data_IF_515321550108
#
_entry.id   IF_515321550108
#
_cell.length_a   1.000
_cell.length_b   1.000
_cell.length_c   1.000
_cell.angle_alpha   90.00
_cell.angle_beta   90.00
_cell.angle_gamma   90.00
#
_symmetry.space_group_name_H-M   'P 1'
#
loop_
_entity.id
_entity.type
_entity.pdbx_description
1 polymer ?
#
# COMPACT_ATOMS: atom_id res chain seq x y z
N UNK A 1 18.33 26.16 -1.26
CA UNK A 1 17.77 25.85 0.02
C UNK A 1 18.27 24.27 -0.06
N UNK A 2 18.85 23.38 0.81
CA UNK A 2 19.10 22.60 1.05
C UNK A 2 17.58 21.47 1.48
N UNK A 3 17.47 20.69 0.60
CA UNK A 3 16.34 20.11 0.78
C UNK A 3 16.20 19.06 2.06
N UNK A 4 15.37 19.02 2.81
CA UNK A 4 14.63 18.30 4.23
C UNK A 4 15.41 17.01 3.93
N UNK A 5 15.04 16.59 5.30
CA UNK A 5 15.16 14.97 5.38
C UNK A 5 14.54 14.24 5.12
N UNK A 6 12.92 15.09 5.00
CA UNK A 6 11.92 14.02 4.18
C UNK A 6 11.40 14.87 2.59
N UNK A 7 12.27 15.73 2.13
CA UNK A 7 12.08 16.32 1.04
C UNK A 7 11.60 15.12 -0.39
N UNK A 8 10.48 15.05 -0.88
CA UNK A 8 9.94 13.72 -1.87
C UNK A 8 10.25 14.22 -3.10
N UNK A 9 10.53 15.52 -3.37
CA UNK A 9 10.45 16.87 -4.73
C UNK A 9 11.38 15.56 -5.92
N UNK A 10 10.45 15.51 -7.02
CA UNK A 10 11.22 14.75 -7.90
C UNK A 10 11.22 13.34 -7.83
N UNK A 11 11.24 12.52 -6.52
CA UNK A 11 10.72 11.27 -6.16
C UNK A 11 9.25 10.76 -6.89
N UNK A 12 8.68 9.92 -7.43
CA UNK A 12 7.82 9.11 -8.01
C UNK A 12 7.10 8.17 -6.89
N UNK A 13 6.22 8.08 -6.30
CA UNK A 13 5.85 7.16 -5.53
C UNK A 13 4.55 6.13 -6.02
N UNK A 14 4.46 5.18 -6.14
CA UNK A 14 3.32 4.21 -6.47
C UNK A 14 2.54 3.75 -5.37
N UNK A 15 1.40 3.89 -5.46
CA UNK A 15 0.59 3.64 -4.39
C UNK A 15 -1.40 2.73 -4.43
N UNK A 16 -0.87 1.43 -4.60
CA UNK A 16 -2.00 0.66 -5.29
C UNK A 16 -3.47 0.42 -3.93
N UNK A 17 -4.18 0.62 -4.13
CA UNK A 17 -5.21 1.36 -3.14
C UNK A 17 -5.06 2.39 -2.62
N UNK A 18 -4.69 3.65 -3.26
CA UNK A 18 -4.39 4.87 -2.57
C UNK A 18 -5.60 5.77 -2.69
N UNK A 19 -6.69 5.29 -3.16
CA UNK A 19 -7.73 6.28 -3.31
C UNK A 19 -8.54 6.43 -1.57
N UNK A 20 -8.34 5.36 -0.92
CA UNK A 20 -8.63 5.58 0.40
C UNK A 20 -8.08 5.05 1.23
N UNK A 21 -8.33 5.28 2.33
CA UNK A 21 -8.15 4.23 3.73
C UNK A 21 -6.47 4.64 4.17
N UNK A 22 -6.00 3.30 4.87
CA UNK A 22 -4.44 2.99 5.05
C UNK A 22 -3.85 4.04 3.48
N UNK A 23 -4.04 3.05 2.27
CA UNK A 23 -3.34 3.92 0.73
C UNK A 23 -3.44 5.08 0.91
N UNK A 24 -4.50 6.13 0.79
CA UNK A 24 -4.94 7.69 0.92
C UNK A 24 -3.56 8.10 2.14
N UNK A 25 -3.27 7.30 3.43
CA UNK A 25 -2.82 8.16 4.36
C UNK A 25 -1.48 8.03 3.76
N UNK A 26 -0.36 7.31 3.22
CA UNK A 26 0.73 7.00 2.48
C UNK A 26 0.88 7.66 0.98
N UNK A 27 -0.37 7.67 0.39
CA UNK A 27 -0.23 8.84 -0.57
C UNK A 27 0.09 10.37 -0.16
N UNK A 28 -0.68 10.47 1.17
CA UNK A 28 -0.77 12.17 1.47
C UNK A 28 0.66 12.05 2.34
N UNK A 29 1.10 11.07 2.74
CA UNK A 29 2.67 11.56 3.36
C UNK A 29 3.46 12.06 2.52
N UNK A 30 4.02 11.25 1.28
CA UNK A 30 4.52 11.74 -0.12
C UNK A 30 4.04 13.10 -0.60
N UNK A 31 2.57 13.37 -0.86
CA UNK A 31 2.21 14.38 -1.56
C UNK A 31 2.58 15.74 -0.49
N UNK A 32 1.94 15.97 1.04
CA UNK A 32 2.86 16.82 2.02
C UNK A 32 4.33 17.01 1.94
N UNK A 33 4.62 16.42 1.20
CA UNK A 33 6.52 16.47 1.09
C UNK A 33 7.24 16.82 -0.42
N UNK A 34 6.34 17.06 -1.46
CA UNK A 34 6.01 17.35 -2.27
C UNK A 34 6.50 16.51 -3.38
N UNK A 35 6.60 15.03 -3.06
CA UNK A 35 6.81 14.18 -4.17
C UNK A 35 5.53 13.92 -5.36
N UNK A 36 5.81 13.64 -6.50
CA UNK A 36 4.98 12.83 -7.39
C UNK A 36 4.20 11.33 -6.82
N UNK A 37 3.15 11.41 -7.34
CA UNK A 37 1.85 10.51 -6.89
C UNK A 37 1.39 9.73 -7.92
N UNK A 38 1.53 8.36 -8.05
CA UNK A 38 0.53 7.50 -8.79
C UNK A 38 -0.53 6.61 -7.86
N UNK A 39 -1.08 6.86 -8.52
CA UNK A 39 -2.68 5.82 -7.32
C UNK A 39 -2.95 4.77 -8.79
N UNK A 40 -3.05 3.32 -8.26
CA UNK A 40 -3.74 2.29 -8.65
C UNK A 40 -4.69 2.28 -7.92
N UNK A 41 -5.83 2.46 -8.86
CA UNK A 41 -7.76 1.55 -8.20
C UNK A 41 -8.35 1.16 -9.11
N UNK A 42 -9.75 0.63 -8.80
CA UNK A 42 -10.66 0.38 -9.87
C UNK A 42 -11.54 1.43 -9.81
N UNK A 43 -11.80 2.12 -8.81
CA UNK A 43 -12.79 2.78 -8.88
C UNK A 43 -12.58 5.12 -9.50
N UNK A 44 -12.98 4.87 -10.67
CA UNK A 44 -12.57 6.05 -10.78
C UNK A 44 -13.31 7.45 -10.11
N UNK A 45 -13.73 7.19 -9.92
CA UNK A 45 -14.74 8.87 -9.06
C UNK A 45 -13.82 9.05 -7.41
N UNK A 46 -13.81 7.64 -7.11
CA UNK A 46 -12.84 7.45 -5.76
C UNK A 46 -11.44 8.32 -5.88
N UNK A 47 -10.62 7.78 -7.58
CA UNK A 47 -9.55 7.62 -7.92
C UNK A 47 -9.16 9.05 -7.72
N UNK A 48 -10.51 10.04 -8.90
CA UNK A 48 -10.24 11.87 -9.26
C UNK A 48 -10.63 12.17 -8.10
N UNK A 49 -11.09 12.14 -6.41
CA UNK A 49 -11.41 12.64 -5.59
C UNK A 49 -10.14 12.03 -4.83
N UNK A 50 -9.46 11.63 -4.74
CA UNK A 50 -8.56 11.13 -4.01
C UNK A 50 -7.26 12.22 -4.91
N UNK A 51 -7.14 11.99 -6.23
CA UNK A 51 -6.01 13.05 -7.09
C UNK A 51 -6.49 14.65 -6.78
N UNK A 52 -7.33 15.11 -6.44
CA UNK A 52 -7.93 16.32 -6.01
C UNK A 52 -7.58 16.82 -4.51
N UNK A 53 -7.31 15.54 -3.42
CA UNK A 53 -6.81 15.66 -2.05
C UNK A 53 -5.66 15.78 -2.36
N UNK A 54 -4.62 15.65 -2.78
CA UNK A 54 -3.42 15.34 -2.82
C UNK A 54 -2.72 16.35 -3.46
N UNK A 55 -3.29 17.26 -4.39
CA UNK A 55 -2.70 18.12 -5.20
C UNK A 55 -2.80 19.25 -4.42
N UNK A 56 -3.89 19.37 -3.80
CA UNK A 56 -4.33 20.42 -2.76
C UNK A 56 -2.96 20.27 -1.62
N UNK A 57 -2.91 19.22 -1.17
CA UNK A 57 -1.80 19.04 -0.14
C UNK A 57 -0.48 19.17 -0.71
N UNK A 58 0.22 19.43 -1.84
CA UNK A 58 1.04 19.77 -2.06
C UNK A 58 1.91 18.58 -2.93
N UNK A 59 1.43 18.26 -3.20
CA UNK A 59 1.95 17.02 -4.46
C UNK A 59 2.45 17.31 -5.58
N UNK A 60 3.25 17.04 -6.11
CA UNK A 60 4.35 17.55 -7.16
C UNK A 60 3.17 17.11 -8.77
N UNK A 61 2.90 15.75 -9.06
CA UNK A 61 2.28 15.76 -9.98
C UNK A 61 1.07 14.44 -9.45
N UNK A 62 0.28 14.76 -9.60
CA UNK A 62 -0.51 13.30 -9.17
C UNK A 62 -1.18 12.56 -10.49
N UNK A 63 -1.34 10.88 -10.63
CA UNK A 63 -1.81 10.48 -11.76
C UNK A 63 -2.77 9.62 -11.05
N UNK A 64 -3.65 8.62 -11.66
CA UNK A 64 -4.47 7.81 -11.41
C UNK A 64 -5.07 6.65 -12.49
N UNK A 65 -4.62 5.76 -12.41
CA UNK A 65 -5.08 4.72 -13.11
C UNK A 65 -6.13 3.56 -12.76
N UNK A 66 -6.94 2.86 -13.40
CA UNK A 66 -7.80 1.91 -13.19
C UNK A 66 -6.98 0.99 -13.47
N UNK A 67 -6.78 0.19 -12.32
CA UNK A 67 -5.67 -1.20 -12.02
C UNK A 67 -6.14 -2.07 -11.25
N UNK A 68 -6.70 -3.35 -11.75
CA UNK A 68 -6.88 -4.53 -10.95
C UNK A 68 -5.63 -4.79 -11.07
N UNK A 69 -4.91 -4.99 -9.44
CA UNK A 69 -3.71 -5.69 -9.20
C UNK A 69 -4.04 -7.05 -8.88
N UNK A 70 -4.96 -7.54 -8.99
CA UNK A 70 -5.43 -9.38 -9.16
C UNK A 70 -5.45 -9.68 -10.73
N UNK A 71 -5.22 -9.05 -11.79
CA UNK A 71 -4.36 -8.63 -13.29
C UNK A 71 -3.04 -8.97 -13.34
N UNK A 72 -2.49 -9.79 -13.50
CA UNK A 72 -1.09 -9.26 -13.91
C UNK A 72 -0.84 -8.80 -14.96
N UNK A 73 -1.68 -8.70 -16.06
CA UNK A 73 -1.75 -8.28 -17.32
C UNK A 73 -2.08 -6.67 -17.01
N UNK A 74 -2.84 -5.90 -16.33
CA UNK A 74 -2.72 -4.98 -15.94
C UNK A 74 -1.93 -4.61 -15.03
N UNK A 75 -1.47 -5.15 -14.21
CA UNK A 75 -0.07 -4.31 -13.53
C UNK A 75 0.96 -4.31 -14.65
N UNK A 76 1.38 -4.95 -15.80
CA UNK A 76 2.79 -4.70 -16.42
C UNK A 76 1.91 -3.33 -17.38
N UNK A 77 0.89 -3.50 -17.65
CA UNK A 77 0.09 -2.13 -18.34
C UNK A 77 0.38 -0.72 -17.65
N UNK A 78 0.16 -1.30 -16.29
CA UNK A 78 0.26 -0.36 -15.71
C UNK A 78 1.22 0.41 -15.50
N UNK A 79 2.26 -0.29 -15.19
CA UNK A 79 4.15 -0.33 -15.15
C UNK A 79 4.02 0.81 -16.66
N UNK A 80 3.73 0.55 -17.66
CA UNK A 80 4.46 0.72 -19.08
C UNK A 80 3.54 2.44 -18.98
N UNK A 81 2.50 2.82 -18.92
CA UNK A 81 1.89 3.76 -18.65
C UNK A 81 2.35 4.98 -17.51
N UNK A 82 2.71 4.31 -16.14
CA UNK A 82 3.47 4.91 -15.00
C UNK A 82 4.96 5.39 -15.50
N UNK A 83 5.18 4.89 -16.38
CA UNK A 83 6.52 5.52 -17.36
C UNK A 83 6.54 5.81 -17.79
N UNK A 84 5.68 5.69 -18.74
CA UNK A 84 5.44 6.88 -19.73
C UNK A 84 4.92 8.31 -19.31
N UNK A 85 4.69 8.29 -18.15
CA UNK A 85 3.90 9.65 -17.43
C UNK A 85 5.36 10.65 -17.08
N UNK A 86 5.52 9.46 -16.26
CA UNK A 86 6.57 10.25 -14.89
C UNK A 86 8.08 9.65 -15.18
N UNK A 87 8.84 8.54 -16.26
CA UNK A 87 10.02 8.62 -16.45
C UNK A 87 10.79 7.26 -15.44
N UNK A 88 10.09 7.48 -14.16
CA UNK A 88 10.72 6.88 -12.90
C UNK A 88 9.86 6.18 -12.04
N UNK A 89 10.28 5.55 -11.22
CA UNK A 89 9.63 4.88 -10.32
C UNK A 89 10.40 5.07 -8.81
N UNK A 90 10.46 5.31 -7.93
CA UNK A 90 11.45 5.56 -6.20
C UNK A 90 10.81 4.64 -5.02
N UNK A 91 9.16 4.63 -4.95
CA UNK A 91 8.86 4.24 -3.73
C UNK A 91 7.47 3.27 -4.50
N UNK A 92 7.16 2.11 -4.08
CA UNK A 92 6.08 1.17 -4.43
C UNK A 92 5.52 0.54 -2.69
N UNK A 93 4.53 1.42 -2.95
CA UNK A 93 3.27 0.90 -1.47
C UNK A 93 2.22 0.00 -2.25
N UNK A 94 2.64 -1.78 -1.69
CA UNK A 94 1.61 -2.40 -2.25
C UNK A 94 0.50 -2.59 -1.17
N UNK A 95 -0.07 -1.95 -1.09
CA UNK A 95 -1.60 -1.50 0.25
C UNK A 95 -2.67 -2.40 -0.35
N UNK A 96 -3.45 -2.69 -2.22
CA UNK A 96 -4.65 -3.00 -2.06
C UNK A 96 -4.82 -4.62 -0.94
N UNK A 97 -6.34 -4.36 -1.01
CA UNK A 97 -6.46 -5.78 -0.26
C UNK A 97 -8.07 -5.25 0.41
N UNK A 98 -8.43 -6.60 0.94
CA UNK A 98 -10.06 -6.64 1.76
C UNK A 98 -9.44 -7.08 2.84
N UNK A 99 -10.30 -7.08 3.90
CA UNK A 99 -10.76 -8.17 5.12
C UNK A 99 -12.03 -8.24 5.52
N UNK A 100 -12.40 -9.52 3.81
CA UNK A 100 -13.31 -10.66 4.47
C UNK A 100 -12.88 -11.17 5.69
N UNK A 101 -14.52 -11.56 6.59
CA UNK A 101 -14.32 -12.11 8.08
C UNK A 101 -15.76 -13.41 7.65
N UNK A 102 -15.15 -14.66 8.09
CA UNK A 102 -16.08 -15.24 8.10
C UNK A 102 -16.16 -15.98 9.48
N UNK A 103 -17.39 -17.02 10.35
CA UNK A 103 -17.74 -17.40 11.07
C UNK A 103 -16.62 -18.73 11.59
N UNK A 104 -16.42 -19.58 10.89
CA UNK A 104 -15.40 -20.31 11.00
C UNK A 104 -14.48 -20.66 9.46
N UNK A 105 -13.34 -21.07 9.48
CA UNK A 105 -12.25 -21.81 8.68
C UNK A 105 -13.59 -22.74 6.96
N UNK A 106 -14.66 -23.57 8.01
CA UNK A 106 -15.40 -24.50 7.75
C UNK A 106 -16.12 -23.45 6.58
N UNK A 107 -16.24 -22.31 6.87
CA UNK A 107 -17.26 -21.39 6.14
C UNK A 107 -16.77 -20.63 4.85
N UNK A 108 -15.59 -20.61 4.80
CA UNK A 108 -14.85 -20.11 4.01
C UNK A 108 -14.89 -20.81 2.59
N UNK A 109 -15.50 -20.40 1.58
CA UNK A 109 -15.21 -21.07 -0.06
C UNK A 109 -13.88 -21.19 -0.39
N UNK A 110 -13.39 -22.40 -0.89
CA UNK A 110 -11.98 -22.15 -1.61
C UNK A 110 -11.54 -21.22 -3.15
N UNK A 111 -12.93 -20.66 -3.22
CA UNK A 111 -12.59 -19.29 -4.38
C UNK A 111 -12.71 -18.40 -3.99
N UNK A 112 -13.26 -18.21 -2.87
CA UNK A 112 -13.16 -17.03 -1.72
C UNK A 112 -11.63 -16.56 -1.14
N UNK A 113 -11.19 -18.11 -1.11
CA UNK A 113 -10.01 -17.94 -0.94
C UNK A 113 -8.74 -17.12 -1.38
N UNK A 114 -9.42 -18.26 -2.59
CA UNK A 114 -8.06 -17.90 -3.98
C UNK A 114 -8.30 -16.57 -4.63
N UNK A 115 -9.61 -15.85 -4.47
CA UNK A 115 -10.10 -14.17 -5.04
C UNK A 115 -9.70 -13.28 -4.33
N UNK A 116 -9.30 -13.75 -2.68
CA UNK A 116 -8.52 -13.08 -1.81
C UNK A 116 -6.96 -12.87 -2.20
N UNK A 117 -6.59 -14.16 -2.14
CA UNK A 117 -4.60 -14.09 -2.35
C UNK A 117 -4.65 -13.35 -3.77
N UNK A 118 -5.50 -13.75 -4.73
CA UNK A 118 -4.97 -13.19 -5.77
C UNK A 118 -4.95 -11.30 -5.98
N UNK A 119 -5.76 -10.50 -5.04
CA UNK A 119 -5.14 -9.48 -4.61
C UNK A 119 -4.43 -9.30 -3.41
N UNK A 120 -4.54 -9.61 -2.28
CA UNK A 120 -3.62 -9.32 -1.39
C UNK A 120 -2.22 -9.98 -1.41
N UNK A 121 -1.80 -11.25 -1.57
CA UNK A 121 -0.32 -11.81 -1.90
C UNK A 121 -0.11 -11.75 -3.49
N UNK A 122 -0.51 -12.28 -4.42
CA UNK A 122 -0.01 -12.61 -5.38
C UNK A 122 -0.18 -10.99 -6.46
N UNK A 123 -1.13 -10.26 -6.27
CA UNK A 123 -1.02 -8.76 -7.07
C UNK A 123 0.30 -7.99 -6.33
N UNK A 124 -0.09 -8.39 -4.79
CA UNK A 124 1.06 -7.27 -4.18
C UNK A 124 2.43 -7.98 -4.50
N UNK A 125 2.96 -8.79 -4.42
CA UNK A 125 3.67 -9.80 -5.23
C UNK A 125 4.32 -8.93 -6.65
N UNK A 126 3.59 -9.25 -7.39
CA UNK A 126 4.04 -8.60 -8.82
C UNK A 126 4.03 -7.53 -8.52
N UNK A 127 3.43 -6.79 -8.08
CA UNK A 127 3.43 -5.00 -8.24
C UNK A 127 4.91 -4.31 -7.77
N UNK A 128 4.99 -5.02 -6.61
CA UNK A 128 6.43 -5.27 -5.90
C UNK A 128 7.72 -5.61 -7.02
N UNK A 129 7.65 -7.11 -7.62
CA UNK A 129 8.34 -7.10 -8.74
C UNK A 129 9.00 -6.54 -9.44
N UNK A 130 7.80 -6.01 -10.49
CA UNK A 130 8.08 -4.93 -11.26
C UNK A 130 8.18 -3.57 -10.82
N UNK A 131 8.30 -3.38 -10.08
CA UNK A 131 8.75 -1.66 -9.14
C UNK A 131 9.98 -2.17 -8.88
N UNK A 132 10.30 -2.87 -8.66
CA UNK A 132 11.93 -3.58 -8.20
C UNK A 132 12.58 -3.69 -9.54
N UNK A 133 11.90 -4.40 -10.64
CA UNK A 133 12.74 -4.21 -12.01
C UNK A 133 13.17 -3.06 -12.06
N UNK A 134 12.23 -2.03 -12.48
CA UNK A 134 12.36 -0.44 -12.92
C UNK A 134 13.30 0.04 -11.78
N UNK A 135 13.51 -0.16 -10.75
CA UNK A 135 14.25 0.41 -9.64
C UNK A 135 16.31 -0.29 -9.92
N UNK A 136 16.10 -1.96 -10.23
CA UNK A 136 17.12 -2.56 -10.56
C UNK A 136 17.92 -1.99 -11.98
N UNK A 137 17.10 -1.48 -12.29
CA UNK A 137 17.51 -0.83 -14.45
C UNK A 137 17.83 0.07 -14.09
N UNK A 138 17.38 1.56 -12.95
CA UNK A 138 17.98 2.97 -12.89
C UNK A 138 19.39 2.27 -12.28
N UNK A 139 18.91 1.87 -10.86
CA UNK A 139 20.14 1.52 -10.19
C UNK A 139 21.86 1.05 -11.32
N UNK A 140 21.62 0.26 -12.07
CA UNK A 140 22.33 -0.18 -13.12
C UNK A 140 22.72 0.79 -13.86
N UNK A 141 22.03 1.80 -14.16
CA UNK A 141 22.61 3.55 -14.69
C UNK A 141 22.98 3.88 -14.61
N UNK A 142 23.46 4.02 -12.87
CA UNK A 142 24.02 4.78 -12.11
C UNK A 142 23.14 5.74 -11.26
N UNK A 143 21.58 5.08 -10.80
CA UNK A 143 21.13 6.25 -10.36
C UNK A 143 21.13 5.23 -9.19
N UNK A 144 21.25 4.22 -8.28
CA UNK A 144 20.81 3.41 -6.92
C UNK A 144 19.86 4.25 -6.02
N UNK A 145 18.80 3.01 -5.56
CA UNK A 145 18.17 3.59 -4.40
C UNK A 145 16.86 3.44 -4.58
N UNK A 146 15.54 2.97 -3.75
CA UNK A 146 13.94 2.78 -3.60
C UNK A 146 13.71 2.34 -2.83
N UNK A 147 12.20 2.10 -2.68
CA UNK A 147 11.77 1.38 -1.53
C UNK A 147 10.44 1.07 -2.05
N UNK A 148 10.55 -0.27 -1.58
CA UNK A 148 9.57 -1.34 -1.31
C UNK A 148 8.96 -1.52 0.06
N UNK A 149 7.29 -0.97 -0.52
CA UNK A 149 6.51 -1.53 1.16
C UNK A 149 5.75 -2.07 0.95
N UNK A 150 5.32 -2.86 1.51
CA UNK A 150 3.95 -4.10 1.42
C UNK A 150 3.78 -3.51 2.80
N UNK A 151 1.86 -3.36 2.54
CA UNK A 151 0.94 -2.92 3.37
C UNK A 151 0.64 -4.28 4.49
N UNK A 152 1.23 -5.11 5.50
CA UNK A 152 0.89 -5.96 6.76
C UNK A 152 -0.45 -5.62 7.45
N UNK A 153 -0.01 -6.45 8.56
CA UNK A 153 -1.09 -6.93 9.62
C UNK A 153 -0.54 -6.84 10.50
N UNK A 154 -1.00 -6.65 12.02
CA UNK A 154 -0.80 -7.47 13.11
C UNK A 154 -0.94 -8.86 12.97
N UNK A 155 -1.79 -9.44 12.29
CA UNK A 155 -1.99 -10.33 12.02
C UNK A 155 -0.89 -11.35 11.39
N UNK A 156 0.39 -11.01 11.20
CA UNK A 156 1.43 -11.39 10.99
C UNK A 156 2.20 -11.68 11.95
N UNK A 157 1.87 -11.62 13.33
CA UNK A 157 1.86 -12.63 14.55
C UNK A 157 1.38 -13.00 15.47
N UNK A 158 -0.14 -12.67 14.97
CA UNK A 158 -1.30 -13.59 15.97
C UNK A 158 -2.83 -13.95 15.27
N UNK A 159 -2.95 -15.10 15.85
CA UNK A 159 -4.14 -15.47 14.68
C UNK A 159 -5.71 -14.62 14.84
N UNK A 160 -6.56 -14.63 13.71
CA UNK A 160 -8.09 -14.19 14.06
C UNK A 160 -8.53 -15.09 13.59
N UNK A 161 -9.61 -15.73 14.37
CA UNK A 161 -10.83 -16.58 13.79
C UNK A 161 -11.29 -16.31 12.48
N UNK A 162 -11.55 -16.60 11.53
CA UNK A 162 -12.45 -16.88 10.03
C UNK A 162 -11.64 -15.53 9.24
N UNK A 163 -10.55 -15.43 9.18
CA UNK A 163 -9.28 -14.63 8.62
C UNK A 163 -8.65 -15.38 8.31
N UNK A 164 -8.69 -16.53 7.82
CA UNK A 164 -7.01 -17.27 7.62
C UNK A 164 -6.56 -17.28 5.99
N UNK A 165 -7.17 -16.61 5.25
CA UNK A 165 -7.06 -16.27 3.86
C UNK A 165 -6.54 -15.06 4.01
N UNK A 166 -6.60 -13.76 5.09
CA UNK A 166 -5.77 -12.40 5.14
C UNK A 166 -4.67 -12.54 6.06
N UNK A 167 -4.85 -13.66 7.32
CA UNK A 167 -3.35 -13.74 8.23
C UNK A 167 -2.32 -14.37 7.28
N UNK A 168 -3.08 -15.70 6.10
CA UNK A 168 -1.79 -16.19 4.57
C UNK A 168 -1.32 -15.13 4.00
N UNK A 169 -1.99 -14.51 3.40
CA UNK A 169 -1.82 -13.43 2.37
C UNK A 169 -0.78 -12.30 3.05
N UNK A 170 -1.26 -11.79 4.27
CA UNK A 170 0.00 -10.67 5.25
C UNK A 170 0.80 -11.45 5.68
N UNK A 171 0.92 -12.55 5.93
CA UNK A 171 2.46 -13.61 6.45
C UNK A 171 3.09 -13.88 5.18
N UNK A 172 2.52 -14.09 3.99
CA UNK A 172 3.11 -14.59 2.37
C UNK A 172 3.84 -13.48 2.31
N UNK A 173 3.30 -12.11 2.44
CA UNK A 173 3.94 -10.89 2.36
C UNK A 173 4.68 -10.21 2.38
N UNK A 174 4.79 -10.73 3.68
CA UNK A 174 5.78 -10.41 4.96
C UNK A 174 7.10 -11.56 4.50
N UNK A 175 6.96 -12.56 4.05
CA UNK A 175 8.52 -12.81 3.54
C UNK A 175 8.95 -12.65 2.37
N UNK A 176 7.70 -12.71 1.70
CA UNK A 176 8.24 -11.77 0.10
C UNK A 176 9.46 -10.37 0.42
N UNK A 177 8.77 -9.87 1.55
CA UNK A 177 9.83 -8.35 1.27
C UNK A 177 11.09 -8.92 2.35
N UNK A 178 10.97 -9.66 2.83
CA UNK A 178 11.97 -9.62 3.46
C UNK A 178 13.27 -10.55 2.38
N UNK A 179 12.77 -11.59 1.44
CA UNK A 179 14.08 -11.46 0.38
C UNK A 179 13.94 -10.67 -0.67
N UNK A 180 13.53 -10.10 -0.68
CA UNK A 180 13.34 -8.51 -1.82
C UNK A 180 14.49 -7.41 -0.96
N UNK A 181 14.75 -7.56 0.07
CA UNK A 181 15.35 -6.81 1.20
C UNK A 181 16.49 -7.23 0.43
N UNK A 182 17.26 -8.32 1.04
CA UNK A 182 18.47 -9.51 0.62
C UNK A 182 18.41 -9.27 -0.93
N UNK A 183 17.99 -9.75 -1.73
CA UNK A 183 18.30 -8.89 -2.86
C UNK A 183 18.64 -8.12 -3.26
N UNK A 184 17.93 -7.44 -3.23
CA UNK A 184 18.05 -5.77 -4.00
C UNK A 184 18.63 -4.73 -3.18
N UNK A 185 18.95 -4.94 -1.66
CA UNK A 185 20.23 -4.26 -0.94
C UNK A 185 21.13 -4.06 -1.42
N UNK A 186 22.12 -4.31 -2.46
CA UNK A 186 23.03 -3.99 -3.25
C UNK A 186 22.47 -2.97 -3.97
N UNK A 187 21.47 -2.82 -4.85
CA UNK A 187 21.14 -2.19 -5.68
C UNK A 187 20.56 -0.66 -4.68
N UNK A 188 20.95 -0.68 -3.07
CA UNK A 188 20.20 0.58 -2.35
C UNK A 188 19.03 0.33 -2.44
N UNK A 189 18.07 -0.04 -2.41
CA UNK A 189 16.56 -0.53 -2.44
C UNK A 189 16.15 -1.21 -1.12
N UNK A 190 15.55 -0.59 -0.48
CA UNK A 190 15.04 -1.24 0.75
C UNK A 190 14.06 -1.87 0.11
N UNK A 191 13.23 -2.75 1.32
CA UNK A 191 12.45 -3.53 1.25
C UNK A 191 11.34 -3.50 2.72
N UNK A 192 10.10 -3.48 2.97
CA UNK A 192 9.82 -3.13 4.79
C UNK A 192 8.49 -3.79 4.40
N UNK A 193 7.81 -3.79 6.03
CA UNK A 193 6.45 -3.99 5.82
C UNK A 193 5.55 -2.89 6.75
N UNK A 194 4.83 -2.24 6.39
CA UNK A 194 4.05 -1.60 7.55
C UNK A 194 3.43 -3.03 7.95
N UNK A 195 3.05 -3.11 9.42
CA UNK A 195 2.03 -3.54 10.08
C UNK A 195 0.83 -2.81 10.81
N UNK A 196 -0.02 -2.66 10.09
CA UNK A 196 -1.08 -1.35 11.03
C UNK A 196 -1.99 -2.72 12.07
N UNK A 197 -2.14 -2.09 13.26
CA UNK A 197 -3.31 -2.17 14.19
C UNK A 197 -4.79 -2.05 13.49
N UNK A 198 -5.44 -1.67 14.39
CA UNK A 198 -6.75 -1.76 14.26
C UNK A 198 -6.82 0.35 14.02
N UNK A 199 -7.41 0.50 12.65
CA UNK A 199 -7.63 1.69 12.05
C UNK A 199 -8.51 1.75 11.62
N UNK A 200 -9.51 2.52 12.05
CA UNK A 200 -10.81 3.06 11.05
C UNK A 200 -10.44 3.20 9.75
N UNK A 201 -11.19 2.82 8.89
CA UNK A 201 -10.85 3.04 7.35
C UNK A 201 -12.37 2.85 6.88
N UNK A 202 -12.75 3.60 5.62
CA UNK A 202 -14.26 3.31 5.08
C UNK A 202 -14.96 1.49 5.08
N UNK A 203 -13.70 0.74 4.69
CA UNK A 203 -13.66 -0.67 4.96
C UNK A 203 -14.61 -1.22 5.96
N UNK A 204 -14.36 -0.58 7.37
CA UNK A 204 -14.73 -1.40 8.72
C UNK A 204 -16.52 -0.94 8.47
N UNK A 205 -17.13 0.01 7.63
CA UNK A 205 -18.84 -0.20 7.70
C UNK A 205 -19.52 1.61 7.77
N UNK A 206 -20.03 1.52 8.85
CA UNK A 206 -20.77 2.68 8.65
C UNK A 206 -20.69 3.48 10.08
N UNK A 207 -20.53 4.85 10.35
CA UNK A 207 -20.21 5.44 11.18
C UNK A 207 -20.35 4.83 12.70
N UNK A 208 -21.64 4.01 12.97
CA UNK A 208 -21.76 3.63 14.25
C UNK A 208 -21.01 1.99 14.53
N UNK A 209 -20.45 1.88 13.45
CA UNK A 209 -19.40 0.23 13.75
C UNK A 209 -18.05 1.08 13.76
N UNK A 210 -18.07 2.38 12.96
CA UNK A 210 -16.54 2.68 13.25
C UNK A 210 -16.31 3.51 15.01
N UNK A 211 -17.52 3.92 15.51
CA UNK A 211 -17.55 4.50 16.70
C UNK A 211 -17.39 3.58 17.34
N UNK A 212 -18.34 2.51 17.48
CA UNK A 212 -18.41 1.03 18.15
C UNK A 212 -16.97 0.41 18.23
N UNK A 213 -15.94 0.66 17.37
CA UNK A 213 -14.74 0.08 17.18
C UNK A 213 -14.17 0.96 18.10
N UNK A 214 -14.19 2.28 18.13
CA UNK A 214 -13.25 2.75 18.64
C UNK A 214 -13.47 3.20 20.29
N UNK A 215 -14.76 3.21 20.77
CA UNK A 215 -15.01 2.63 21.91
C UNK A 215 -14.57 1.72 22.88
N UNK A 216 -14.41 0.40 22.25
CA UNK A 216 -14.32 -0.53 22.44
C UNK A 216 -12.86 -1.07 22.74
N UNK A 217 -11.92 -0.64 21.59
CA UNK A 217 -10.67 -1.20 21.40
C UNK A 217 -9.77 0.15 21.85
N UNK A 218 -10.01 0.85 21.15
CA UNK A 218 -9.30 2.25 21.56
C UNK A 218 -8.46 2.41 22.65
N UNK A 219 -9.29 2.10 23.73
CA UNK A 219 -8.74 2.13 25.66
C UNK A 219 -7.94 0.71 25.51
N UNK A 220 -7.94 -0.19 24.75
CA UNK A 220 -6.71 -1.55 24.84
C UNK A 220 -6.09 -0.93 23.78
N UNK A 221 -5.53 -0.27 23.50
CA UNK A 221 -4.49 0.26 22.42
C UNK A 221 -3.16 0.98 23.65
N UNK A 222 -2.05 0.58 23.12
CA UNK A 222 -1.26 1.22 24.08
C UNK A 222 -1.03 3.11 23.87
N UNK A 223 -2.08 3.63 22.88
CA UNK A 223 -2.29 4.91 22.74
C UNK A 223 -3.15 5.51 23.13
N UNK A 224 -4.02 4.75 23.39
CA UNK A 224 -5.00 4.95 24.04
C UNK A 224 -6.34 5.15 23.32
N UNK A 225 -5.74 5.04 22.10
CA UNK A 225 -7.39 5.08 20.51
C UNK A 225 -6.80 4.36 19.33
N UNK A 226 -7.59 3.91 18.72
CA UNK A 226 -7.61 3.26 17.58
C UNK A 226 -6.69 4.24 16.40
N UNK A 227 -6.15 4.04 15.79
CA UNK A 227 -5.28 4.57 14.63
C UNK A 227 -6.31 5.15 13.18
N UNK A 228 -6.01 5.85 12.65
CA UNK A 228 -6.69 6.85 11.45
C UNK A 228 -5.37 6.56 10.29
N UNK A 229 -6.49 6.76 8.85
CA UNK A 229 -5.49 7.23 7.96
C UNK A 229 -4.22 8.17 7.91
N UNK A 230 -4.72 8.95 8.15
CA UNK A 230 -3.44 10.03 8.74
C UNK A 230 -2.46 9.82 10.16
N UNK A 231 -2.55 8.98 10.41
CA UNK A 231 -1.27 8.18 11.37
C UNK A 231 -0.38 7.78 10.58
N UNK A 232 -0.37 7.50 9.19
CA UNK A 232 0.12 7.11 8.21
C UNK A 232 0.86 8.04 6.78
N UNK A 233 0.83 9.35 7.43
CA UNK A 233 1.46 10.24 6.79
C UNK A 233 2.76 10.67 7.06
N UNK A 234 3.25 10.50 8.17
CA UNK A 234 4.46 10.02 8.75
C UNK A 234 5.43 8.98 7.96
N UNK A 235 4.69 7.96 7.84
CA UNK A 235 5.45 6.54 7.37
C UNK A 235 5.27 6.89 5.58
N UNK A 236 4.52 7.75 4.97
CA UNK A 236 4.67 8.15 3.71
C UNK A 236 5.43 8.83 3.05
N UNK A 237 6.33 9.73 3.59
CA UNK A 237 7.61 10.41 3.74
C UNK A 237 8.69 9.53 3.68
#
# INVERSE_FOLDING_TARGET
MSKGLFDCSGKVTLVTGGNGGIGLGFAMGVAKMGGDVAIWARNADKNAAARAQLEAAGAGRVMTYQVDVASEEQILAGYDRLMADFGRIDCVFANSGASPSYNSVFDMPTEKWHEFLDVALHGAFITLREGARHMVARAEAGEPGGSLVACGSLSLFQGLPGKQDYAASKAGIAAVIRCMAVEFGKHRIRANVVAPGLIITPMMGNEQTAKYIADTYGPRTPIGRVGYPEDFDGIGA
#
